data_IF_837888009784
#
_entry.id   IF_837888009784
#
_cell.length_a   1.000
_cell.length_b   1.000
_cell.length_c   1.000
_cell.angle_alpha   90.00
_cell.angle_beta   90.00
_cell.angle_gamma   90.00
#
_symmetry.space_group_name_H-M   'P 1'
#
loop_
_entity.id
_entity.type
_entity.pdbx_description
1 polymer ?
#
# COMPACT_ATOMS: atom_id res chain seq x y z
N UNK A 1 9.48 5.30 20.01
CA UNK A 1 8.46 5.40 19.00
C UNK A 1 9.28 5.80 17.79
N UNK A 2 9.06 5.35 16.62
CA UNK A 2 9.55 5.69 15.47
C UNK A 2 9.24 6.99 15.17
N UNK A 3 9.56 8.69 15.32
CA UNK A 3 8.69 9.87 14.66
C UNK A 3 8.77 10.05 13.53
N UNK A 4 9.10 8.77 12.57
CA UNK A 4 9.02 8.74 11.14
C UNK A 4 8.34 7.70 10.57
N UNK A 5 6.93 7.51 9.71
CA UNK A 5 6.35 6.36 9.20
C UNK A 5 6.39 6.39 7.60
N UNK A 6 6.51 5.68 7.19
CA UNK A 6 6.80 4.77 5.82
C UNK A 6 5.47 3.85 5.39
N UNK A 7 4.13 5.02 5.00
CA UNK A 7 3.12 4.24 4.42
C UNK A 7 3.49 3.91 2.92
N UNK A 8 3.29 2.27 2.65
CA UNK A 8 3.06 2.09 1.07
C UNK A 8 1.91 1.89 0.39
N UNK A 9 1.64 2.71 -0.10
CA UNK A 9 0.40 2.72 -1.44
C UNK A 9 0.84 2.29 -2.79
N UNK A 10 0.22 1.87 -3.69
CA UNK A 10 -0.62 2.04 -4.81
C UNK A 10 -0.70 3.26 -5.50
N UNK A 11 -0.63 3.48 -6.80
CA UNK A 11 -0.54 4.50 -7.36
C UNK A 11 -2.09 5.36 -7.94
N UNK A 12 -2.64 4.31 -7.51
CA UNK A 12 -4.05 4.81 -8.52
C UNK A 12 -4.91 5.86 -7.28
N UNK A 13 -6.25 6.34 -7.70
CA UNK A 13 -6.45 7.84 -6.95
C UNK A 13 -7.30 7.35 -5.84
N UNK A 14 -7.46 5.89 -6.04
CA UNK A 14 -8.41 5.53 -4.52
C UNK A 14 -7.14 5.10 -3.69
N UNK A 15 -6.29 4.42 -4.16
CA UNK A 15 -5.32 3.52 -2.99
C UNK A 15 -4.38 5.10 -2.50
N UNK A 16 -4.13 6.13 -3.04
CA UNK A 16 -3.75 7.70 -2.72
C UNK A 16 -4.87 8.01 -1.67
N UNK A 17 -5.77 7.89 -2.06
CA UNK A 17 -7.22 8.39 -1.20
C UNK A 17 -6.94 7.87 0.19
N UNK A 18 -7.05 6.66 0.43
CA UNK A 18 -7.18 5.74 1.02
C UNK A 18 -5.49 6.21 2.16
N UNK A 19 -4.42 6.15 1.19
CA UNK A 19 -3.19 6.35 2.61
C UNK A 19 -3.30 8.01 2.79
N UNK A 20 -3.65 8.54 2.03
CA UNK A 20 -3.50 10.09 2.81
C UNK A 20 -4.65 10.27 3.82
N UNK A 21 -5.66 9.46 3.92
CA UNK A 21 -6.67 9.39 4.93
C UNK A 21 -6.24 8.49 5.86
N UNK A 22 -5.54 7.72 5.89
CA UNK A 22 -4.44 6.94 7.15
C UNK A 22 -3.47 8.13 7.26
N UNK A 23 -2.46 8.88 6.90
CA UNK A 23 -1.73 9.65 7.36
C UNK A 23 -1.90 10.46 7.90
N UNK A 24 -3.45 11.41 7.68
CA UNK A 24 -3.77 12.08 8.49
C UNK A 24 -4.36 12.11 9.96
N UNK A 25 -5.21 10.82 10.19
CA UNK A 25 -5.61 9.99 11.08
C UNK A 25 -4.19 10.17 11.87
N UNK A 26 -3.24 9.08 11.47
CA UNK A 26 -2.09 9.05 12.35
C UNK A 26 -1.42 10.63 12.64
N UNK A 27 -1.27 11.51 12.03
CA UNK A 27 -0.80 13.12 12.33
C UNK A 27 -1.45 13.62 13.17
N UNK A 28 -3.35 12.78 12.87
CA UNK A 28 -4.25 13.82 14.21
C UNK A 28 -4.17 12.84 15.51
N UNK A 29 -4.07 12.33 15.33
CA UNK A 29 -3.92 10.98 16.78
C UNK A 29 -2.21 11.41 17.46
N UNK A 30 -1.36 11.20 16.61
CA UNK A 30 0.23 11.51 17.63
C UNK A 30 0.82 12.86 16.21
N UNK A 31 0.27 14.16 17.23
CA UNK A 31 1.08 15.44 16.22
C UNK A 31 2.37 15.55 15.85
N UNK A 32 3.14 14.46 16.69
CA UNK A 32 4.61 14.54 16.57
C UNK A 32 5.41 14.24 15.61
N UNK A 33 4.42 13.05 15.25
CA UNK A 33 4.91 12.16 14.00
C UNK A 33 4.87 12.62 12.65
N UNK A 34 6.06 12.17 11.76
CA UNK A 34 5.61 12.28 10.71
C UNK A 34 5.83 11.53 9.24
N UNK A 35 5.24 11.45 8.25
CA UNK A 35 4.38 10.29 7.44
C UNK A 35 4.76 10.53 6.21
N UNK A 36 5.29 9.89 5.35
CA UNK A 36 6.00 10.08 3.80
C UNK A 36 5.09 8.81 3.21
N UNK A 37 4.45 9.18 2.54
CA UNK A 37 3.80 8.19 1.07
C UNK A 37 4.74 7.18 0.12
N UNK A 38 4.83 6.34 0.27
CA UNK A 38 5.71 5.31 -0.75
C UNK A 38 5.35 5.37 -1.58
N UNK A 39 5.12 5.25 -2.78
CA UNK A 39 4.24 4.75 -4.44
C UNK A 39 4.76 3.49 -4.39
N UNK A 40 4.14 2.19 -4.94
CA UNK A 40 4.39 1.13 -5.79
C UNK A 40 3.69 1.17 -6.79
N UNK A 41 4.68 0.52 -7.88
CA UNK A 41 3.32 -0.08 -9.38
C UNK A 41 4.07 -1.83 -8.99
N UNK A 42 2.44 -2.05 -9.14
CA UNK A 42 2.65 -3.57 -8.80
C UNK A 42 2.33 -3.91 -10.14
N UNK A 43 2.75 -5.40 -9.93
CA UNK A 43 2.01 -6.36 -11.10
C UNK A 43 0.96 -6.10 -11.63
N UNK A 44 -0.34 -6.09 -10.79
CA UNK A 44 -1.56 -5.72 -11.41
C UNK A 44 -1.79 -4.48 -11.98
N UNK A 45 -1.38 -3.16 -11.55
CA UNK A 45 -1.24 -1.81 -12.39
C UNK A 45 -0.56 -2.05 -13.80
N UNK A 46 0.47 -3.38 -14.21
CA UNK A 46 1.13 -3.61 -15.32
C UNK A 46 0.16 -3.89 -16.43
N UNK A 47 -0.22 -4.74 -15.22
CA UNK A 47 -2.05 -5.79 -16.50
C UNK A 47 -2.96 -5.42 -16.64
N UNK A 48 -3.05 -4.10 -17.15
CA UNK A 48 -4.22 -3.26 -17.49
C UNK A 48 -4.80 -4.31 -18.79
N UNK A 49 -4.44 -4.94 -19.60
CA UNK A 49 -4.50 -5.44 -20.96
C UNK A 49 -5.69 -6.85 -20.90
N UNK A 50 -5.24 -7.21 -19.97
CA UNK A 50 -5.88 -8.68 -19.63
C UNK A 50 -6.82 -8.67 -18.56
N UNK A 51 -7.70 -9.46 -18.57
CA UNK A 51 -8.99 -9.75 -17.65
C UNK A 51 -8.16 -10.06 -16.16
N UNK A 52 -8.18 -9.86 -15.10
CA UNK A 52 -7.59 -10.03 -13.84
C UNK A 52 -8.11 -11.70 -13.70
N UNK A 53 -8.84 -12.41 -14.03
CA UNK A 53 -9.56 -13.87 -13.91
C UNK A 53 -8.56 -14.88 -14.92
N UNK A 54 -7.82 -14.07 -15.91
CA UNK A 54 -6.80 -15.07 -17.25
C UNK A 54 -5.71 -14.83 -16.32
N UNK A 55 -5.05 -13.54 -15.72
CA UNK A 55 -3.82 -13.56 -14.88
C UNK A 55 -3.48 -14.40 -14.04
N UNK A 56 -4.21 -14.70 -13.47
CA UNK A 56 -4.13 -16.09 -11.97
C UNK A 56 -3.10 -15.92 -11.48
N UNK A 57 -3.05 -15.08 -10.10
CA UNK A 57 -1.88 -15.20 -9.61
C UNK A 57 -2.44 -14.23 -7.57
N UNK A 58 -1.98 -15.08 -6.50
CA UNK A 58 -1.84 -14.90 -5.52
C UNK A 58 -1.09 -13.25 -5.28
N UNK A 59 -1.82 -12.81 -4.02
CA UNK A 59 -0.85 -10.91 -4.49
C UNK A 59 -0.74 -10.25 -5.05
N UNK A 60 -1.61 -10.38 -6.05
CA UNK A 60 -1.24 -9.76 -7.50
C UNK A 60 -1.06 -7.85 -7.47
N UNK A 61 -1.67 -7.64 -6.28
CA UNK A 61 -1.75 -6.20 -5.56
C UNK A 61 -1.05 -6.07 -4.41
N UNK A 62 -0.50 -7.15 -3.89
CA UNK A 62 0.24 -6.95 -2.33
C UNK A 62 1.82 -7.31 -2.22
N UNK A 63 1.99 -7.78 -3.24
CA UNK A 63 3.20 -8.82 -3.12
C UNK A 63 4.51 -7.85 -2.94
N UNK A 64 4.36 -6.99 -3.61
CA UNK A 64 5.56 -5.77 -3.65
C UNK A 64 5.73 -5.30 -2.34
N UNK A 65 4.18 -4.83 -2.15
CA UNK A 65 3.98 -4.11 -0.82
C UNK A 65 4.48 -5.32 0.96
N UNK A 66 4.12 -6.61 0.75
CA UNK A 66 4.71 -7.21 1.34
C UNK A 66 6.13 -7.23 1.46
N UNK A 67 6.55 -7.30 0.22
CA UNK A 67 8.29 -7.43 0.15
C UNK A 67 9.15 -6.40 0.82
N UNK A 68 8.11 -5.13 -0.06
CA UNK A 68 8.77 -3.94 0.79
C UNK A 68 8.65 -3.63 2.22
N UNK A 69 7.82 -4.34 3.04
CA UNK A 69 7.61 -4.35 4.47
C UNK A 69 8.70 -5.11 4.80
N UNK A 70 9.09 -6.54 4.44
CA UNK A 70 9.90 -7.33 5.01
C UNK A 70 11.28 -6.85 4.91
N UNK A 71 11.31 -6.04 4.04
CA UNK A 71 12.93 -5.47 3.65
C UNK A 71 12.97 -4.22 4.43
N UNK A 72 11.96 -3.42 5.46
CA UNK A 72 11.94 -2.56 5.85
C UNK A 72 11.84 -1.47 5.00
N UNK A 73 11.54 -1.15 3.75
CA UNK A 73 11.56 0.22 2.99
C UNK A 73 9.85 1.03 2.99
N UNK A 74 9.36 0.17 4.02
CA UNK A 74 8.01 0.69 4.75
C UNK A 74 7.40 0.20 5.98
N UNK A 75 7.09 0.98 6.41
CA UNK A 75 6.68 0.38 8.01
C UNK A 75 5.04 0.30 7.63
N UNK A 76 4.30 0.51 7.17
CA UNK A 76 3.13 0.06 6.91
C UNK A 76 2.79 -0.01 5.81
N UNK A 77 1.65 -0.52 5.12
CA UNK A 77 1.04 -0.65 3.73
C UNK A 77 -0.48 -0.79 4.58
N UNK A 78 -1.04 0.02 2.85
CA UNK A 78 -2.75 0.74 2.82
C UNK A 78 -3.66 -0.32 1.94
N UNK A 79 -4.36 -0.62 2.19
CA UNK A 79 -4.82 -1.15 1.23
C UNK A 79 -6.35 -1.55 1.16
N UNK A 80 -7.36 -1.75 0.24
CA UNK A 80 -8.57 -1.97 0.42
C UNK A 80 -8.35 -3.48 0.72
N UNK A 81 -9.83 -4.08 1.75
CA UNK A 81 -9.81 -5.20 2.47
C UNK A 81 -9.87 -6.19 1.31
N UNK A 82 -10.91 -5.96 0.40
CA UNK A 82 -10.99 -6.65 -1.02
C UNK A 82 -10.52 -7.21 -1.76
N UNK A 83 -8.84 -6.77 -1.48
CA UNK A 83 -7.88 -7.04 -1.96
C UNK A 83 -6.34 -8.11 -1.34
N UNK A 84 -7.34 -8.01 -0.24
CA UNK A 84 -6.12 -8.78 0.81
C UNK A 84 -6.27 -10.27 0.40
N UNK A 85 -4.79 -11.46 0.24
CA UNK A 85 -4.78 -12.72 0.29
C UNK A 85 -5.87 -13.40 0.94
N UNK A 86 -6.64 -14.60 0.95
CA UNK A 86 -7.33 -15.23 2.20
C UNK A 86 -6.87 -16.11 2.77
N UNK A 87 -5.36 -16.00 2.67
CA UNK A 87 -4.93 -17.33 2.24
C UNK A 87 -5.06 -18.00 3.78
#
# INVERSE_FOLDING_TARGET
MRDHIRIGTRKSALALWQAEHISAELQRLYPNITVELVHFNTKGDRILEKPLAQVGGKGLFTAELEEAMHKGDIDIAVHSLKDMPTE
#
